data_IF_222712684428
#
_entry.id   IF_222712684428
#
_cell.length_a   1.000
_cell.length_b   1.000
_cell.length_c   1.000
_cell.angle_alpha   90.00
_cell.angle_beta   90.00
_cell.angle_gamma   90.00
#
_symmetry.space_group_name_H-M   'P 1'
#
loop_
_entity.id
_entity.type
_entity.pdbx_description
1 polymer ?
#
# COMPACT_ATOMS: atom_id res chain seq x y z
N UNK A 1 9.60 0.17 -1.29
CA UNK A 1 8.12 -0.93 -1.84
C UNK A 1 8.31 -1.50 -0.08
N UNK A 2 9.63 -2.40 0.39
CA UNK A 2 9.37 -3.36 1.39
C UNK A 2 8.77 -2.24 2.71
N UNK A 3 9.94 -1.33 2.91
CA UNK A 3 9.07 -0.51 4.57
C UNK A 3 8.03 -0.23 4.10
N UNK A 4 7.00 -0.06 3.09
CA UNK A 4 5.54 0.11 3.02
C UNK A 4 5.10 -0.99 3.50
N UNK A 5 5.24 -2.32 2.55
CA UNK A 5 4.64 -3.37 3.06
C UNK A 5 4.38 -3.89 4.59
N UNK A 6 6.16 -3.89 5.18
CA UNK A 6 6.12 -4.23 6.31
C UNK A 6 5.71 -3.57 7.23
N UNK A 7 5.60 -2.20 7.11
CA UNK A 7 5.45 -0.82 8.25
C UNK A 7 3.82 -0.74 7.78
N UNK A 8 4.35 0.29 6.61
CA UNK A 8 3.04 1.62 6.28
C UNK A 8 3.66 2.56 5.15
N UNK A 9 2.74 3.24 4.96
CA UNK A 9 2.74 4.24 3.76
C UNK A 9 3.77 5.20 4.46
N UNK A 10 3.08 6.21 5.28
CA UNK A 10 3.69 6.66 6.21
C UNK A 10 5.17 6.79 6.29
N UNK A 11 6.00 5.82 7.04
CA UNK A 11 6.99 5.70 6.96
C UNK A 11 7.68 5.88 6.24
N UNK A 12 7.29 4.97 4.91
CA UNK A 12 7.78 4.61 3.71
C UNK A 12 8.04 6.41 2.89
N UNK A 13 7.17 7.17 2.72
CA UNK A 13 6.84 8.55 2.39
C UNK A 13 7.67 9.31 3.22
N UNK A 14 7.85 9.32 4.47
CA UNK A 14 9.30 10.03 5.07
C UNK A 14 10.37 9.26 5.09
N UNK A 15 10.36 8.65 4.67
CA UNK A 15 12.01 8.01 4.07
C UNK A 15 12.26 8.29 2.72
N UNK A 16 11.55 8.40 1.95
CA UNK A 16 11.29 9.45 0.33
C UNK A 16 11.54 10.56 0.83
N UNK A 17 10.83 11.08 1.62
CA UNK A 17 11.19 13.11 1.76
C UNK A 17 12.12 13.26 2.44
N UNK A 18 12.77 12.57 3.46
CA UNK A 18 13.71 12.51 4.30
C UNK A 18 15.59 12.14 4.31
N UNK A 19 15.60 10.86 2.96
CA UNK A 19 16.23 10.08 2.88
C UNK A 19 17.13 11.26 1.93
N UNK A 20 18.61 10.68 1.93
CA UNK A 20 19.33 11.26 0.92
C UNK A 20 18.89 10.67 -0.52
N UNK A 21 17.76 10.60 -1.12
CA UNK A 21 18.07 10.12 -2.52
C UNK A 21 17.94 11.37 -3.69
N UNK A 22 18.87 11.12 -4.56
CA UNK A 22 18.59 12.18 -5.91
C UNK A 22 18.35 11.61 -6.86
N UNK A 23 16.50 11.64 -7.09
CA UNK A 23 16.06 11.21 -8.10
C UNK A 23 15.81 11.84 -9.12
N UNK A 24 14.68 11.88 -10.25
CA UNK A 24 14.89 13.00 -11.05
C UNK A 24 12.99 13.09 -10.65
N UNK A 25 12.38 13.93 -11.44
CA UNK A 25 10.84 14.67 -10.59
C UNK A 25 10.32 13.56 -11.65
N UNK A 26 9.93 12.49 -12.44
CA UNK A 26 9.36 11.76 -12.98
C UNK A 26 9.65 10.53 -11.74
N UNK A 27 10.80 9.88 -11.76
CA UNK A 27 11.12 8.76 -10.62
C UNK A 27 10.27 9.33 -9.36
N UNK A 28 10.54 10.62 -8.92
CA UNK A 28 10.04 11.10 -7.93
C UNK A 28 8.24 10.83 -7.84
N UNK A 29 8.09 11.22 -8.77
CA UNK A 29 6.21 11.33 -9.22
C UNK A 29 6.11 9.70 -8.67
N UNK A 30 6.84 8.55 -9.87
CA UNK A 30 6.15 7.38 -9.54
C UNK A 30 6.26 6.84 -8.35
N UNK A 31 7.17 6.87 -7.72
CA UNK A 31 7.45 6.44 -6.18
C UNK A 31 6.72 7.07 -5.81
N UNK A 32 6.04 8.66 -5.07
CA UNK A 32 5.16 9.08 -4.44
C UNK A 32 3.83 8.20 -4.72
N UNK A 33 3.37 8.11 -5.95
CA UNK A 33 2.51 7.54 -6.14
C UNK A 33 1.70 5.87 -5.82
N UNK A 34 2.86 5.50 -6.40
CA UNK A 34 3.14 4.18 -5.39
C UNK A 34 3.46 4.09 -4.42
N UNK A 35 3.87 4.88 -3.41
CA UNK A 35 3.83 4.79 -1.84
C UNK A 35 2.27 5.04 -1.36
N UNK A 36 1.62 5.80 -1.96
CA UNK A 36 0.01 6.13 -1.67
C UNK A 36 -0.80 5.28 -2.16
N UNK A 37 -0.85 4.33 -1.11
CA UNK A 37 -1.94 3.28 -0.40
C UNK A 37 -1.61 2.45 0.70
N UNK A 38 -2.88 2.21 1.25
CA UNK A 38 -2.57 1.13 2.81
C UNK A 38 -2.67 0.07 2.38
N UNK A 39 -1.80 -0.87 1.21
CA UNK A 39 -1.15 -1.94 0.84
C UNK A 39 -0.62 -1.83 1.81
N UNK A 40 -0.67 -2.61 3.10
CA UNK A 40 0.27 -3.73 4.15
C UNK A 40 0.00 -4.19 4.76
N UNK A 41 0.62 -5.07 5.63
CA UNK A 41 0.21 -6.26 6.67
C UNK A 41 -0.94 -5.71 7.78
N UNK A 42 -0.55 -4.55 8.13
CA UNK A 42 -1.33 -4.38 9.32
C UNK A 42 -2.55 -4.25 8.47
N UNK A 43 -3.00 -3.42 7.55
CA UNK A 43 -4.21 -2.84 7.20
C UNK A 43 -5.54 -4.32 6.26
N UNK A 44 -4.47 -5.54 6.58
CA UNK A 44 -5.27 -7.18 6.81
C UNK A 44 -6.37 -7.15 7.84
N UNK A 45 -5.20 -6.84 9.37
CA UNK A 45 -5.65 -6.73 10.25
C UNK A 45 -6.58 -5.89 11.22
N UNK A 46 -6.80 -4.39 10.02
CA UNK A 46 -7.92 -3.36 10.44
C UNK A 46 -9.29 -3.68 9.50
N UNK A 47 -8.64 -3.94 8.38
CA UNK A 47 -10.04 -4.29 7.63
C UNK A 47 -10.96 -6.04 8.07
N UNK A 48 -9.67 -6.81 8.78
CA UNK A 48 -10.50 -8.45 9.17
C UNK A 48 -11.13 -7.84 10.71
N UNK A 49 -10.69 -6.66 11.39
CA UNK A 49 -11.15 -6.51 12.67
C UNK A 49 -12.55 -5.59 12.76
N UNK A 50 -12.46 -4.03 11.56
CA UNK A 50 -13.45 -3.90 11.30
C UNK A 50 -15.00 -4.76 10.93
N UNK A 51 -14.79 -5.72 10.20
CA UNK A 51 -15.54 -6.59 9.07
C UNK A 51 -16.28 -7.53 10.64
N UNK A 52 -15.28 -8.29 11.41
CA UNK A 52 -15.79 -8.73 12.30
C UNK A 52 -16.59 -8.35 13.64
N UNK A 53 -16.02 -6.85 13.75
CA UNK A 53 -17.31 -5.98 14.56
C UNK A 53 -18.31 -6.38 14.42
N UNK A 54 -18.47 -6.00 12.88
CA UNK A 54 -19.92 -5.83 11.79
C UNK A 54 -20.65 -6.96 12.38
N UNK A 55 -19.92 -8.51 11.48
CA UNK A 55 -20.85 -9.56 11.54
C UNK A 55 -18.87 -10.63 11.41
N UNK A 56 -18.99 -11.71 12.78
CA UNK A 56 -18.54 -12.21 13.11
C UNK A 56 -17.98 -13.28 11.89
N UNK A 57 -18.81 -13.70 10.90
CA UNK A 57 -18.25 -15.02 10.14
C UNK A 57 -17.56 -14.52 9.07
N UNK A 58 -18.03 -13.14 8.78
CA UNK A 58 -17.59 -12.38 7.37
C UNK A 58 -16.18 -11.92 7.66
N UNK A 59 -15.47 -11.59 8.78
CA UNK A 59 -14.64 -11.02 9.52
C UNK A 59 -13.70 -12.02 9.31
N UNK A 60 -13.52 -13.72 9.60
CA UNK A 60 -13.03 -14.50 9.61
C UNK A 60 -12.81 -14.95 7.90
N UNK A 61 -14.20 -14.72 6.98
CA UNK A 61 -13.47 -15.28 5.79
C UNK A 61 -12.70 -13.68 4.96
N UNK A 62 -12.72 -12.03 5.23
CA UNK A 62 -11.55 -11.35 4.85
C UNK A 62 -10.76 -11.37 5.59
N UNK A 63 -10.07 -12.30 7.16
CA UNK A 63 -8.48 -12.44 7.69
C UNK A 63 -8.01 -13.66 6.56
N UNK A 64 -9.13 -15.02 5.98
CA UNK A 64 -8.29 -16.35 5.03
C UNK A 64 -8.19 -15.73 3.86
N UNK A 65 -8.65 -14.64 3.09
CA UNK A 65 -8.60 -14.26 2.08
C UNK A 65 -7.37 -13.12 2.48
N UNK A 66 -6.84 -12.12 3.43
CA UNK A 66 -5.61 -11.09 3.48
C UNK A 66 -4.41 -10.79 2.42
N UNK A 67 -4.23 -12.12 2.67
CA UNK A 67 -2.97 -11.48 1.78
C UNK A 67 -3.40 -11.74 0.03
N UNK A 68 -4.67 -12.38 -0.48
CA UNK A 68 -4.96 -11.94 -1.89
C UNK A 68 -5.20 -10.63 -1.99
N UNK A 69 -6.00 -10.07 -0.82
CA UNK A 69 -6.54 -8.66 -0.54
C UNK A 69 -5.30 -7.79 -0.16
N UNK A 70 -4.06 -8.52 0.09
CA UNK A 70 -2.85 -6.93 0.07
C UNK A 70 -1.85 -7.43 -1.51
N UNK A 71 -2.54 -8.31 -1.71
CA UNK A 71 -1.47 -8.29 -3.06
C UNK A 71 -2.54 -7.44 -4.42
N UNK A 72 -3.61 -7.42 -4.52
CA UNK A 72 -4.51 -7.45 -5.39
C UNK A 72 -4.53 -5.60 -5.09
N UNK A 73 -4.17 -4.88 -3.91
CA UNK A 73 -4.15 -3.86 -3.80
C UNK A 73 -2.76 -3.51 -3.75
N UNK A 74 -1.39 -3.95 -3.35
CA UNK A 74 -0.33 -4.14 -4.34
C UNK A 74 -0.29 -3.52 -5.62
N UNK A 75 -0.98 -4.43 -6.38
CA UNK A 75 -1.25 -4.16 -8.31
C UNK A 75 -1.54 -3.13 -8.44
N UNK A 76 -2.60 -3.00 -8.09
CA UNK A 76 -3.44 -1.48 -7.93
C UNK A 76 -2.17 -0.48 -7.68
N UNK A 77 -1.66 0.07 -7.01
CA UNK A 77 -0.95 0.72 -6.50
C UNK A 77 0.24 0.67 -8.12
N UNK A 78 0.74 -0.63 -8.06
CA UNK A 78 1.57 -0.38 -9.54
C UNK A 78 1.09 0.47 -10.58
N UNK A 79 -0.14 -0.08 -11.09
CA UNK A 79 -0.96 0.49 -12.30
C UNK A 79 -1.26 1.74 -12.29
N UNK A 80 -1.28 2.74 -10.97
CA UNK A 80 -1.67 3.70 -10.63
C UNK A 80 0.06 4.30 -10.82
N UNK A 81 1.15 3.79 -10.53
CA UNK A 81 2.07 4.32 -10.55
C UNK A 81 3.11 3.80 -12.09
N UNK A 82 2.60 3.09 -13.01
CA UNK A 82 2.75 3.56 -14.41
C UNK A 82 1.95 3.90 -14.91
N UNK A 83 0.79 4.48 -14.20
CA UNK A 83 0.57 5.34 -15.75
C UNK A 83 0.41 6.70 -15.33
N UNK A 84 1.20 7.24 -14.47
CA UNK A 84 1.81 8.83 -14.00
C UNK A 84 3.06 8.35 -14.66
N UNK A 85 3.91 7.23 -15.09
CA UNK A 85 5.51 7.01 -15.29
C UNK A 85 5.05 7.12 -16.88
N UNK A 86 3.92 6.87 -17.75
CA UNK A 86 3.17 7.17 -18.82
C UNK A 86 3.30 8.68 -19.61
N UNK A 87 2.30 9.43 -18.65
CA UNK A 87 2.03 10.13 -18.62
C UNK A 87 2.98 11.77 -18.51
N UNK A 88 4.00 11.96 -16.78
CA UNK A 88 4.42 12.53 -16.87
C UNK A 88 5.60 12.64 -17.17
#
# INVERSE_FOLDING_TARGET
MATKLVSNEFVAMTTLSQGHFSFSGRTTAIISVFLVSFANFSSIGIISGAVKGLHEKQGNVVAKFGLKLLFGATLVSFVSATIVGLIY
#
